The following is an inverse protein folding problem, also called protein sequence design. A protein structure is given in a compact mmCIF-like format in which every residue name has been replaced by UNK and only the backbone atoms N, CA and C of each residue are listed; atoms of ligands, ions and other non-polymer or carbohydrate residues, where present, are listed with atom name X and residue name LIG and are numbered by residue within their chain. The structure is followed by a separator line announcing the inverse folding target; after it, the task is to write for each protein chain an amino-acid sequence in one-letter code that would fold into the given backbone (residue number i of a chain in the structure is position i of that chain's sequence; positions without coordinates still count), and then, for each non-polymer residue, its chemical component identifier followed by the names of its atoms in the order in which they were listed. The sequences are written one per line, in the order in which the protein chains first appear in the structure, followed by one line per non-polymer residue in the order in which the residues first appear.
data_IF_811965662685
#
_entry.id   IF_811965662685
#
_cell.length_a   1.000
_cell.length_b   1.000
_cell.length_c   1.000
_cell.angle_alpha   90.00
_cell.angle_beta   90.00
_cell.angle_gamma   90.00
#
_symmetry.space_group_name_H-M   'P 1'
#
loop_
_entity.id
_entity.type
_entity.pdbx_description
1 polymer ?
#
# COMPACT_ATOMS: atom_id res chain seq x y z
N UNK A 1 13.99 5.51 -13.83
CA UNK A 1 14.21 6.01 -12.39
C UNK A 1 13.34 4.63 -11.86
N UNK A 2 14.05 3.82 -11.19
CA UNK A 2 13.63 2.68 -10.39
C UNK A 2 12.43 2.85 -9.01
N UNK A 3 11.22 1.89 -8.93
CA UNK A 3 10.67 2.67 -7.96
C UNK A 3 11.14 2.69 -6.76
N UNK A 4 10.78 3.02 -5.75
CA UNK A 4 11.46 2.69 -4.30
C UNK A 4 10.48 1.92 -3.59
N UNK A 5 10.53 0.59 -3.34
CA UNK A 5 8.93 0.21 -3.01
C UNK A 5 9.08 -0.26 -0.95
N UNK A 6 8.36 0.49 -0.63
CA UNK A 6 8.13 -0.04 0.66
C UNK A 6 7.55 -0.92 1.34
N UNK A 7 7.69 -1.70 1.98
CA UNK A 7 7.30 -3.37 2.33
C UNK A 7 6.63 -2.66 4.19
N UNK A 8 5.20 -3.86 3.87
CA UNK A 8 4.60 -3.78 5.45
C UNK A 8 5.07 -4.22 5.71
N UNK A 9 5.35 -3.63 7.24
CA UNK A 9 5.74 -4.14 8.95
C UNK A 9 5.33 -5.13 9.65
N UNK A 10 3.68 -5.36 9.02
CA UNK A 10 2.76 -6.62 9.61
C UNK A 10 3.12 -7.95 8.58
N UNK A 11 3.93 -7.72 7.55
CA UNK A 11 5.20 -9.13 6.99
C UNK A 11 5.53 -9.94 7.92
N UNK A 12 5.35 -11.22 8.30
CA UNK A 12 6.09 -12.16 8.83
C UNK A 12 7.13 -12.40 7.81
N UNK A 13 7.69 -13.43 8.52
CA UNK A 13 9.35 -14.50 7.45
C UNK A 13 8.42 -15.19 6.83
N UNK A 14 7.15 -15.88 7.24
CA UNK A 14 6.07 -16.92 6.77
C UNK A 14 5.78 -16.76 4.93
N UNK A 15 6.02 -16.34 4.63
CA UNK A 15 5.51 -15.94 2.92
C UNK A 15 5.65 -14.57 2.05
N UNK A 16 5.55 -14.36 1.06
CA UNK A 16 5.73 -13.19 0.26
C UNK A 16 3.86 -12.97 0.01
N UNK A 17 3.43 -12.67 1.11
CA UNK A 17 2.36 -12.21 1.20
C UNK A 17 1.98 -11.10 1.60
N UNK A 18 3.15 -10.01 1.38
CA UNK A 18 2.62 -8.89 1.74
C UNK A 18 2.25 -7.83 0.70
N UNK A 19 2.37 -6.79 1.48
CA UNK A 19 1.94 -5.44 0.61
C UNK A 19 2.55 -4.32 0.67
N UNK A 20 3.08 -4.26 -0.87
CA UNK A 20 4.18 -3.34 -0.57
C UNK A 20 3.78 -1.56 -1.70
N UNK A 21 4.11 -0.67 -1.25
CA UNK A 21 3.47 1.04 -1.89
C UNK A 21 4.93 1.55 -2.12
N UNK A 22 4.69 2.11 -3.65
CA UNK A 22 5.90 3.01 -3.92
C UNK A 22 5.17 4.23 -3.98
N UNK A 23 5.74 5.82 -3.74
CA UNK A 23 5.60 6.82 -4.82
C UNK A 23 6.31 7.06 -5.15
N UNK A 24 5.67 7.42 -7.12
CA UNK A 24 6.44 7.79 -7.99
C UNK A 24 5.90 9.13 -8.98
N UNK A 25 6.47 9.57 -9.29
CA UNK A 25 6.65 11.04 -10.28
C UNK A 25 6.44 9.86 -11.55
N UNK A 26 5.55 10.17 -12.36
CA UNK A 26 5.28 9.59 -13.34
C UNK A 26 4.64 11.13 -14.84
N UNK A 27 5.22 10.32 -15.74
CA UNK A 27 5.09 11.75 -17.32
C UNK A 27 3.69 12.37 -16.52
N UNK A 28 3.04 12.25 -16.32
CA UNK A 28 1.60 12.83 -16.62
C UNK A 28 1.19 13.23 -14.79
N UNK A 29 1.58 12.75 -13.85
CA UNK A 29 1.30 13.12 -12.45
C UNK A 29 2.05 12.00 -11.52
N UNK A 30 2.08 12.41 -10.25
CA UNK A 30 3.28 11.47 -9.07
C UNK A 30 1.68 10.81 -8.53
N UNK A 31 1.92 9.23 -8.45
CA UNK A 31 1.23 8.34 -8.46
C UNK A 31 1.13 7.70 -7.06
N UNK A 32 0.67 6.56 -5.95
CA UNK A 32 0.39 6.06 -5.41
C UNK A 32 0.56 4.40 -5.75
N UNK A 33 1.68 4.01 -5.77
CA UNK A 33 1.66 2.54 -6.39
C UNK A 33 1.62 1.68 -5.85
N UNK A 34 0.71 0.38 -6.15
CA UNK A 34 0.49 -0.85 -4.63
C UNK A 34 0.61 -2.24 -5.27
N UNK A 35 1.68 -3.21 -4.99
CA UNK A 35 1.37 -4.34 -5.40
C UNK A 35 1.75 -5.53 -4.43
N UNK A 36 1.29 -6.40 -4.58
CA UNK A 36 1.64 -7.95 -3.98
C UNK A 36 3.05 -8.26 -4.28
N UNK A 37 3.98 -8.51 -2.93
CA UNK A 37 4.66 -9.23 -2.84
C UNK A 37 5.40 -10.25 -4.37
N UNK A 38 4.43 -11.04 -3.62
CA UNK A 38 4.43 -12.38 -4.87
C UNK A 38 4.37 -12.34 -6.49
N UNK A 39 4.05 -11.16 -6.71
CA UNK A 39 4.33 -11.05 -8.09
C UNK A 39 4.58 -9.39 -8.52
N UNK A 40 5.87 -9.03 -8.13
CA UNK A 40 6.59 -8.23 -8.58
C UNK A 40 6.38 -7.66 -10.06
N UNK A 41 6.14 -8.92 -10.83
CA UNK A 41 6.39 -8.45 -12.07
C UNK A 41 5.19 -8.25 -12.80
N UNK A 42 4.08 -8.24 -11.95
CA UNK A 42 2.68 -7.73 -12.50
C UNK A 42 2.55 -5.65 -12.87
N UNK A 43 2.01 -5.54 -13.50
CA UNK A 43 1.10 -4.26 -13.16
C UNK A 43 0.61 -4.02 -11.78
N UNK A 44 1.42 -3.16 -11.58
CA UNK A 44 1.52 -2.12 -9.75
C UNK A 44 0.00 -1.42 -10.36
N UNK A 45 -1.15 -1.84 -9.14
CA UNK A 45 -2.14 -0.67 -9.35
C UNK A 45 -2.06 0.67 -8.46
N UNK A 46 -2.45 1.49 -9.14
CA UNK A 46 -1.92 2.88 -9.43
C UNK A 46 -3.32 3.86 -9.15
N UNK A 47 -2.98 4.44 -8.19
CA UNK A 47 -4.01 5.89 -7.30
C UNK A 47 -3.79 7.10 -7.63
N UNK A 48 -4.46 7.76 -7.52
CA UNK A 48 -4.16 9.47 -7.57
C UNK A 48 -4.13 9.69 -5.76
N UNK A 49 -2.66 10.43 -5.76
CA UNK A 49 -2.26 10.41 -4.08
C UNK A 49 -3.54 11.46 -3.28
N UNK A 50 -4.19 12.33 -3.85
CA UNK A 50 -5.22 12.71 -3.03
C UNK A 50 -6.46 11.56 -2.88
N UNK A 51 -6.99 10.56 -3.93
CA UNK A 51 -7.42 9.38 -3.43
C UNK A 51 -7.08 8.54 -2.87
N UNK A 52 -5.73 8.19 -2.33
CA UNK A 52 -5.24 7.21 -1.55
C UNK A 52 -4.95 7.31 -0.09
N UNK A 53 -5.10 9.54 -0.08
CA UNK A 53 -5.13 9.96 1.24
C UNK A 53 -6.55 9.28 2.06
N UNK A 54 -7.58 9.89 1.74
CA UNK A 54 -8.90 9.97 1.58
C UNK A 54 -8.98 7.99 1.76
N UNK A 55 -8.16 7.08 1.43
CA UNK A 55 -8.50 5.80 1.87
C UNK A 55 -8.13 5.57 2.94
N UNK A 56 -6.76 5.79 2.84
CA UNK A 56 -6.05 5.60 4.33
C UNK A 56 -7.11 6.18 5.23
N UNK A 57 -7.42 7.92 5.29
CA UNK A 57 -8.05 8.01 6.60
C UNK A 57 -9.02 7.29 6.64
N UNK A 58 -9.95 7.00 5.96
CA UNK A 58 -11.11 5.59 6.30
C UNK A 58 -10.76 4.60 6.78
N UNK A 59 -9.25 3.68 6.68
CA UNK A 59 -9.10 3.03 7.24
C UNK A 59 -8.71 3.09 8.72
N UNK A 60 -9.39 2.92 9.65
CA UNK A 60 -9.28 2.75 11.12
C UNK A 60 -9.61 1.80 11.66
N UNK A 61 -8.61 1.35 13.35
CA UNK A 61 -9.32 -0.06 13.76
C UNK A 61 -10.89 -0.20 13.99
N UNK A 62 -11.75 -0.56 13.64
CA UNK A 62 -13.10 -0.68 14.43
C UNK A 62 -13.40 -0.67 15.58
N UNK A 63 -13.67 0.40 16.09
CA UNK A 63 -13.73 0.92 17.35
C UNK A 63 -15.27 -0.92 18.28
N UNK A 64 -15.59 -1.38 17.12
CA UNK A 64 -16.73 -2.18 17.63
C UNK A 64 -15.57 -3.65 18.38
N UNK A 65 -14.31 -3.86 18.42
CA UNK A 65 -13.73 -3.97 19.35
C UNK A 65 -12.48 -3.85 20.25
N UNK A 66 -13.40 -1.93 20.40
CA UNK A 66 -12.52 -1.55 22.08
C UNK A 66 -12.96 -1.25 22.92
N UNK A 67 -14.62 -2.19 23.14
CA UNK A 67 -14.57 -2.61 24.69
C UNK A 67 -15.30 -4.17 25.12
N UNK A 68 -14.00 -4.69 25.74
CA UNK A 68 -14.46 -5.74 26.63
C UNK A 68 -12.67 -5.61 27.14
N UNK A 69 -12.54 -5.26 28.14
CA UNK A 69 -11.73 -5.38 29.40
C UNK A 69 -11.61 -4.32 30.60
#
# INVERSE_FOLDING_TARGET
MTPHWTRSSYCDSAGPDCVEVALLPGPAATAVRLRDSKAPDLPALAFDPAAWSRFAGSVGRPAVFASSS
#
